data_IF_779232042923
#
_entry.id   IF_779232042923
#
_cell.length_a   1.000
_cell.length_b   1.000
_cell.length_c   1.000
_cell.angle_alpha   90.00
_cell.angle_beta   90.00
_cell.angle_gamma   90.00
#
_symmetry.space_group_name_H-M   'P 1'
#
loop_
_entity.id
_entity.type
_entity.pdbx_description
1 polymer ?
#
# COMPACT_ATOMS: atom_id res chain seq x y z
N UNK A 1 -0.93 -16.01 -48.29
CA UNK A 1 -1.52 -15.61 -47.31
C UNK A 1 -1.09 -15.31 -46.02
N UNK A 2 0.54 -15.78 -46.36
CA UNK A 2 1.32 -16.16 -44.94
C UNK A 2 2.17 -14.42 -44.92
N UNK A 3 2.26 -13.69 -45.40
CA UNK A 3 3.29 -12.48 -45.01
C UNK A 3 2.20 -11.36 -44.51
N UNK A 4 0.90 -11.30 -44.27
CA UNK A 4 0.58 -10.32 -43.39
C UNK A 4 0.44 -10.78 -41.81
N UNK A 5 0.65 -12.27 -41.86
CA UNK A 5 0.85 -12.30 -40.50
C UNK A 5 1.93 -12.28 -40.02
N UNK A 6 3.18 -12.20 -40.35
CA UNK A 6 4.65 -11.62 -40.54
C UNK A 6 4.68 -10.27 -40.21
N UNK A 7 3.97 -9.45 -41.07
CA UNK A 7 4.03 -8.16 -40.92
C UNK A 7 3.34 -7.45 -39.69
N UNK A 8 1.94 -8.48 -39.10
CA UNK A 8 0.97 -7.97 -37.82
C UNK A 8 2.01 -8.21 -36.81
N UNK A 9 2.20 -9.80 -37.07
CA UNK A 9 3.53 -10.15 -35.40
C UNK A 9 4.83 -9.08 -35.33
N UNK A 10 5.20 -8.97 -36.06
CA UNK A 10 6.67 -7.62 -36.11
C UNK A 10 6.14 -6.24 -35.61
N UNK A 11 4.68 -5.79 -36.16
CA UNK A 11 4.42 -4.87 -35.70
C UNK A 11 3.82 -4.45 -34.08
N UNK A 12 3.11 -5.45 -33.75
CA UNK A 12 2.27 -6.35 -32.48
C UNK A 12 3.96 -6.35 -31.35
N UNK A 13 5.21 -7.37 -32.16
CA UNK A 13 6.57 -7.21 -31.16
C UNK A 13 6.92 -5.22 -31.06
N UNK A 14 7.39 -4.85 -32.19
CA UNK A 14 7.70 -3.75 -31.80
C UNK A 14 6.95 -2.45 -31.06
N UNK A 15 5.81 -3.14 -30.87
CA UNK A 15 4.72 -1.76 -30.32
C UNK A 15 4.77 -2.51 -29.22
N UNK A 16 5.00 -3.79 -28.15
CA UNK A 16 5.10 -4.23 -27.08
C UNK A 16 6.51 -3.71 -26.31
N UNK A 17 7.46 -4.31 -27.18
CA UNK A 17 8.91 -3.77 -26.66
C UNK A 17 8.95 -1.82 -26.44
N UNK A 18 8.66 -1.31 -27.39
CA UNK A 18 9.16 0.17 -27.37
C UNK A 18 7.66 0.71 -26.24
N UNK A 19 6.83 0.10 -25.39
CA UNK A 19 5.90 0.48 -24.83
C UNK A 19 6.71 -0.03 -23.69
N UNK A 20 7.26 -1.39 -23.23
CA UNK A 20 7.86 -1.53 -22.15
C UNK A 20 9.35 -0.60 -22.19
N UNK A 21 9.67 -0.53 -23.26
CA UNK A 21 11.54 0.66 -23.22
C UNK A 21 10.67 2.10 -22.46
N UNK A 22 9.54 2.78 -23.01
CA UNK A 22 9.16 4.23 -22.51
C UNK A 22 8.71 3.40 -21.42
N UNK A 23 7.97 2.22 -20.43
CA UNK A 23 7.66 2.36 -19.03
C UNK A 23 8.64 2.06 -18.41
N UNK A 24 9.64 1.27 -18.53
CA UNK A 24 10.67 1.36 -18.21
C UNK A 24 11.69 2.78 -17.66
N UNK A 25 11.81 3.39 -18.90
CA UNK A 25 12.52 4.40 -18.59
C UNK A 25 11.57 5.42 -18.22
N UNK A 26 10.26 5.74 -18.37
CA UNK A 26 9.80 6.63 -17.39
C UNK A 26 10.00 5.75 -15.49
N UNK A 27 9.57 4.80 -15.44
CA UNK A 27 9.57 3.99 -14.38
C UNK A 27 11.58 4.02 -13.80
N UNK A 28 12.22 4.30 -14.46
CA UNK A 28 14.07 4.32 -14.25
C UNK A 28 14.00 5.77 -13.40
N UNK A 29 13.30 7.04 -14.37
CA UNK A 29 12.98 8.55 -13.88
C UNK A 29 12.08 8.50 -12.41
N UNK A 30 11.13 7.79 -12.37
CA UNK A 30 10.76 7.58 -11.01
C UNK A 30 11.15 6.94 -9.96
N UNK A 31 12.07 5.79 -10.30
CA UNK A 31 12.53 4.78 -9.30
C UNK A 31 14.31 5.39 -8.59
N UNK A 32 14.66 6.48 -8.71
CA UNK A 32 15.89 6.48 -7.93
C UNK A 32 15.69 7.64 -7.23
N UNK A 33 14.75 7.60 -6.46
CA UNK A 33 14.25 8.29 -5.45
C UNK A 33 14.11 7.26 -4.27
N UNK A 34 15.68 6.26 -4.26
CA UNK A 34 16.18 5.42 -3.27
C UNK A 34 15.99 6.61 -2.04
N UNK A 35 14.84 6.66 -1.09
CA UNK A 35 15.29 7.31 0.13
C UNK A 35 15.64 5.68 1.21
N UNK A 36 16.70 5.81 0.99
CA UNK A 36 17.38 5.11 2.32
C UNK A 36 17.13 5.91 3.19
N UNK A 37 16.24 6.33 3.86
CA UNK A 37 16.27 6.92 5.31
C UNK A 37 17.19 5.91 6.44
N UNK A 38 17.08 6.67 7.31
CA UNK A 38 17.98 6.09 8.44
C UNK A 38 17.33 5.16 9.23
N UNK A 39 17.24 3.36 8.77
CA UNK A 39 16.61 2.60 9.58
C UNK A 39 17.87 2.52 10.67
N UNK A 40 17.77 2.93 11.76
CA UNK A 40 18.15 2.76 12.99
C UNK A 40 18.55 3.17 14.13
N UNK A 41 18.36 4.87 14.29
CA UNK A 41 18.71 5.68 15.16
C UNK A 41 17.27 6.56 15.28
N UNK A 42 16.34 6.68 14.84
CA UNK A 42 15.09 7.37 15.33
C UNK A 42 14.21 6.90 16.52
N UNK A 43 14.72 5.71 16.90
CA UNK A 43 13.89 4.86 17.53
C UNK A 43 14.65 5.40 19.14
N UNK A 44 15.70 6.19 19.65
CA UNK A 44 15.70 6.45 21.01
C UNK A 44 15.51 8.09 21.32
N UNK A 45 14.44 8.65 20.51
CA UNK A 45 13.98 9.54 21.12
C UNK A 45 12.55 9.60 21.50
N UNK A 46 12.02 8.71 22.57
CA UNK A 46 11.42 8.44 22.88
C UNK A 46 11.75 9.68 24.10
N UNK A 47 10.84 11.29 23.89
CA UNK A 47 11.12 11.97 25.31
C UNK A 47 10.74 13.12 24.88
N UNK A 48 9.89 13.40 23.84
CA UNK A 48 9.19 14.89 23.40
C UNK A 48 7.55 14.64 22.83
N UNK A 49 6.48 15.75 22.56
CA UNK A 49 5.48 15.66 22.95
C UNK A 49 5.24 15.95 21.20
N UNK A 50 6.39 16.00 20.07
CA UNK A 50 6.22 16.44 18.90
C UNK A 50 5.92 15.41 18.11
N UNK A 51 6.83 14.10 18.76
CA UNK A 51 7.01 12.96 17.52
C UNK A 51 5.63 12.67 16.99
N UNK A 52 4.67 12.39 17.85
CA UNK A 52 3.53 12.29 17.59
C UNK A 52 2.72 12.70 16.52
N UNK A 53 2.91 14.12 16.38
CA UNK A 53 2.36 15.30 15.51
C UNK A 53 3.30 14.94 13.90
N UNK A 54 4.28 14.70 14.19
CA UNK A 54 4.84 14.24 12.44
C UNK A 54 4.39 12.58 12.43
N UNK A 55 4.77 12.18 13.07
CA UNK A 55 3.94 10.81 12.36
C UNK A 55 2.61 11.26 11.92
N UNK A 56 1.61 11.61 12.56
CA UNK A 56 0.10 12.06 11.85
C UNK A 56 0.41 12.72 10.81
N UNK A 57 1.30 13.85 10.71
CA UNK A 57 1.24 14.13 9.26
C UNK A 57 1.90 13.57 8.35
N UNK A 58 2.65 12.51 8.31
CA UNK A 58 2.98 11.77 7.40
C UNK A 58 2.24 10.95 6.77
N UNK A 59 1.58 10.40 8.18
CA UNK A 59 0.63 9.11 7.95
C UNK A 59 -0.24 9.20 6.79
N UNK A 60 -1.28 10.30 6.75
CA UNK A 60 -1.78 10.47 5.80
C UNK A 60 -1.44 10.48 4.25
N UNK A 61 -0.24 11.26 4.41
CA UNK A 61 0.20 11.04 2.82
C UNK A 61 0.96 9.21 2.47
N UNK A 62 1.30 9.07 3.52
CA UNK A 62 1.68 7.73 3.44
C UNK A 62 0.58 6.64 3.03
N UNK A 63 -0.92 6.56 3.74
CA UNK A 63 -1.51 6.29 3.17
C UNK A 63 -2.23 5.90 2.39
N UNK A 64 -2.43 7.01 1.89
CA UNK A 64 -2.74 7.56 0.13
C UNK A 64 -1.67 7.30 -0.50
N UNK A 65 -0.55 6.74 -0.71
CA UNK A 65 0.28 6.59 -1.74
C UNK A 65 0.51 5.12 -1.49
N UNK A 66 0.31 4.18 -0.70
CA UNK A 66 0.33 3.17 -0.27
C UNK A 66 -0.78 2.35 -0.82
N UNK A 67 -2.38 2.73 -0.74
CA UNK A 67 -3.30 2.41 -0.83
C UNK A 67 -3.43 1.60 -2.59
N UNK A 68 -3.22 2.05 -3.34
CA UNK A 68 -3.10 2.24 -4.59
C UNK A 68 -2.08 0.43 -4.94
N UNK A 69 -0.99 0.20 -4.18
CA UNK A 69 -0.10 -1.02 -4.53
C UNK A 69 -0.95 -2.20 -3.41
N UNK A 70 -1.42 -1.74 -2.26
CA UNK A 70 -2.40 -2.73 -1.04
C UNK A 70 -3.72 -3.31 -2.02
N UNK A 71 -4.32 -1.99 -2.54
CA UNK A 71 -5.47 -2.45 -3.76
C UNK A 71 -5.27 -4.03 -4.67
N UNK A 72 -3.58 -3.04 -5.85
CA UNK A 72 -3.47 -4.48 -6.90
C UNK A 72 -3.16 -5.95 -5.70
N UNK A 73 -2.63 -5.71 -4.77
CA UNK A 73 -2.38 -7.32 -3.98
C UNK A 73 -3.38 -7.82 -3.25
N UNK A 74 -4.75 -7.04 -3.48
CA UNK A 74 -5.76 -7.44 -3.01
C UNK A 74 -5.97 -7.17 -0.91
N UNK A 75 -4.94 -6.58 -0.90
CA UNK A 75 -5.04 -6.50 0.80
C UNK A 75 -6.16 -6.29 1.84
N UNK A 76 -7.07 -4.84 0.87
CA UNK A 76 -8.66 -4.62 1.10
C UNK A 76 -9.46 -5.80 1.23
N UNK A 77 -9.26 -6.79 0.42
CA UNK A 77 -10.07 -7.75 0.23
C UNK A 77 -9.90 -9.24 1.72
N UNK A 78 -8.69 -9.03 1.80
CA UNK A 78 -8.32 -10.09 3.14
C UNK A 78 -8.68 -9.41 4.12
N UNK A 79 -8.23 -7.82 4.41
CA UNK A 79 -8.68 -7.09 5.81
C UNK A 79 -10.28 -7.33 6.10
N UNK A 80 -11.44 -6.82 4.94
CA UNK A 80 -12.22 -7.41 4.61
C UNK A 80 -12.73 -8.86 5.07
N UNK A 81 -12.28 -9.95 4.88
CA UNK A 81 -12.20 -11.21 4.77
C UNK A 81 -12.24 -11.87 6.23
N UNK A 82 -10.77 -11.22 6.91
CA UNK A 82 -10.42 -11.75 8.15
C UNK A 82 -11.34 -10.76 9.30
N UNK A 83 -11.85 -9.50 9.17
CA UNK A 83 -12.53 -8.57 10.26
C UNK A 83 -13.72 -8.93 10.00
N UNK A 84 -14.36 -9.53 9.26
CA UNK A 84 -15.61 -9.71 9.38
C UNK A 84 -15.48 -11.57 10.11
N UNK A 85 -14.55 -11.64 10.68
CA UNK A 85 -15.06 -13.47 11.76
C UNK A 85 -14.67 -12.40 13.56
N UNK A 86 -14.53 -11.21 13.30
CA UNK A 86 -14.00 -10.44 14.39
C UNK A 86 -15.25 -10.40 14.72
N UNK A 87 -15.60 -10.99 16.21
CA UNK A 87 -16.95 -11.06 16.75
C UNK A 87 -16.91 -10.84 18.51
N UNK A 88 -18.11 -10.41 19.19
CA UNK A 88 -17.46 -10.25 20.54
C UNK A 88 -16.25 -8.94 20.83
N UNK A 89 -15.59 -9.39 21.94
CA UNK A 89 -14.50 -8.42 22.97
C UNK A 89 -13.44 -8.72 21.61
N UNK A 90 -12.74 -7.24 21.03
CA UNK A 90 -11.92 -7.29 20.08
C UNK A 90 -10.80 -6.16 20.30
N UNK A 91 -9.08 -7.13 20.52
CA UNK A 91 -8.62 -6.10 20.41
C UNK A 91 -7.50 -6.46 19.03
N UNK A 92 -7.27 -4.64 19.04
CA UNK A 92 -6.37 -4.80 18.23
C UNK A 92 -5.36 -4.01 18.13
N UNK A 93 -3.93 -4.41 17.94
CA UNK A 93 -2.61 -4.14 18.08
C UNK A 93 -2.27 -3.34 16.95
N UNK A 94 -1.37 -1.85 17.43
CA UNK A 94 -0.82 -1.87 16.09
C UNK A 94 -1.87 -1.29 15.26
N UNK A 95 -3.12 -0.39 15.60
CA UNK A 95 -4.38 0.11 15.17
C UNK A 95 -3.74 1.04 14.44
N UNK A 96 -2.67 2.07 14.68
CA UNK A 96 -2.16 2.76 14.17
C UNK A 96 -3.12 4.10 13.40
N UNK A 97 -2.88 4.19 12.41
CA UNK A 97 -3.98 5.43 11.93
C UNK A 97 -5.69 5.14 12.02
N UNK A 98 -6.01 3.84 12.12
CA UNK A 98 -7.42 3.61 12.26
C UNK A 98 -8.01 2.64 10.61
N UNK A 99 -7.10 2.40 9.84
CA UNK A 99 -7.75 2.34 8.52
C UNK A 99 -8.69 0.57 8.47
N UNK A 100 -8.10 -0.08 9.47
CA UNK A 100 -8.67 -0.88 9.69
C UNK A 100 -10.08 -1.20 9.98
N UNK A 101 -10.95 0.11 10.64
CA UNK A 101 -12.21 0.14 11.64
C UNK A 101 -13.19 -0.32 10.44
N UNK A 102 -13.01 0.52 9.15
CA UNK A 102 -13.67 0.37 8.58
C UNK A 102 -14.47 -1.27 7.86
N UNK A 103 -13.47 -1.92 8.13
CA UNK A 103 -13.72 -3.20 7.63
C UNK A 103 -14.66 -4.16 8.84
N UNK A 104 -14.75 -4.11 9.88
CA UNK A 104 -15.21 -4.60 11.12
C UNK A 104 -16.61 -4.43 11.02
N UNK A 105 -17.32 -5.70 11.26
CA UNK A 105 -18.84 -5.80 11.52
C UNK A 105 -19.37 -5.57 12.47
N UNK A 106 -19.42 -4.08 12.84
CA UNK A 106 -19.45 -3.24 14.30
C UNK A 106 -20.63 -4.11 14.80
N UNK A 107 -21.78 -4.80 14.16
CA UNK A 107 -22.83 -5.22 14.69
C UNK A 107 -22.86 -6.57 15.59
N UNK A 108 -21.70 -6.91 15.08
CA UNK A 108 -20.79 -8.62 16.00
C UNK A 108 -20.23 -8.48 17.17
N UNK A 109 -19.87 -6.91 16.88
CA UNK A 109 -18.69 -6.49 18.04
C UNK A 109 -19.33 -6.15 19.35
N UNK A 110 -18.60 -6.40 20.50
CA UNK A 110 -19.47 -5.95 21.54
C UNK A 110 -18.65 -4.89 22.41
N UNK A 111 -17.08 -5.17 22.04
CA UNK A 111 -16.32 -3.83 22.40
C UNK A 111 -14.95 -3.93 21.15
N UNK A 112 -14.69 -2.86 21.26
CA UNK A 112 -13.29 -2.57 20.32
C UNK A 112 -12.14 -2.20 20.95
N UNK A 113 -11.16 -3.00 21.62
CA UNK A 113 -9.81 -2.00 21.93
C UNK A 113 -8.96 -1.92 20.60
N UNK A 114 -8.53 -0.78 20.71
CA UNK A 114 -7.20 -0.33 20.05
C UNK A 114 -6.03 -0.03 20.69
N UNK A 115 -5.08 -0.69 20.51
CA UNK A 115 -3.49 -0.40 20.95
C UNK A 115 -2.62 0.12 19.89
N UNK A 116 -2.33 1.28 19.97
CA UNK A 116 -0.73 1.51 19.60
C UNK A 116 0.91 1.89 20.03
#
# INVERSE_FOLDING_TARGET
AASWYLVGGVGLYGASAYGMYTYLTAHKLHGDGDKSGPEGEASREAGSGNGARTYDAIAKKYDSAIGGEEFSMGTPLLRRWILNHAKGDVLEISAGTGRNLTYYSLDSVRSLTLAD
#
